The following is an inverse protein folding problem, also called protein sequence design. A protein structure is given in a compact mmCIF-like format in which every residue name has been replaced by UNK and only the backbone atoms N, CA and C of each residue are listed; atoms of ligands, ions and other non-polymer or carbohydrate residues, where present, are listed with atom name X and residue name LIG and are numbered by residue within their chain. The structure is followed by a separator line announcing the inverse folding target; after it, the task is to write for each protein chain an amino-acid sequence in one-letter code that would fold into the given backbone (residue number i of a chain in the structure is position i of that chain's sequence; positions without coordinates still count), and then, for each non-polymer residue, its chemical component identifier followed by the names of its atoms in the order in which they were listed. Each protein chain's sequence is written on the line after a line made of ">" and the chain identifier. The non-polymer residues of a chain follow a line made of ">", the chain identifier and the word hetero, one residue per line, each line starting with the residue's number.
data_IF_897186152021
#
_entry.id   IF_897186152021
#
_cell.length_a   1.000
_cell.length_b   1.000
_cell.length_c   1.000
_cell.angle_alpha   90.00
_cell.angle_beta   90.00
_cell.angle_gamma   90.00
#
_symmetry.space_group_name_H-M   'P 1'
#
loop_
_entity.id
_entity.type
_entity.pdbx_description
1 polymer ?
#
# COMPACT_ATOMS: atom_id res chain seq x y z
N UNK A 1 11.10 9.85 -8.48
CA UNK A 1 11.54 9.18 -10.26
C UNK A 1 11.59 7.40 -9.77
N UNK A 2 10.84 6.35 -10.51
CA UNK A 2 10.93 4.83 -10.25
C UNK A 2 11.21 4.89 -12.34
N UNK A 3 11.50 5.65 -13.08
CA UNK A 3 11.85 5.24 -14.11
C UNK A 3 13.36 5.11 -14.53
N UNK A 4 13.26 3.91 -15.47
CA UNK A 4 15.25 2.99 -15.61
C UNK A 4 15.68 4.51 -16.29
N UNK A 5 15.75 5.94 -15.79
CA UNK A 5 17.12 6.41 -15.55
C UNK A 5 18.29 6.34 -14.82
N UNK A 6 19.42 6.22 -15.71
CA UNK A 6 20.79 5.72 -14.64
C UNK A 6 20.61 6.78 -13.55
N UNK A 7 20.58 8.02 -13.15
CA UNK A 7 21.46 9.05 -12.79
C UNK A 7 20.56 9.76 -11.83
N UNK A 8 18.74 9.15 -11.89
CA UNK A 8 17.94 10.33 -11.18
C UNK A 8 16.55 9.28 -10.71
N UNK A 9 16.26 8.21 -11.57
CA UNK A 9 16.05 6.78 -11.28
C UNK A 9 16.33 5.61 -10.63
N UNK A 10 15.38 4.51 -11.27
CA UNK A 10 16.19 3.30 -10.44
C UNK A 10 16.72 2.30 -11.74
N UNK A 11 17.47 3.36 -12.50
CA UNK A 11 18.52 2.93 -13.51
C UNK A 11 19.35 1.82 -13.45
N UNK A 12 20.31 1.62 -12.32
CA UNK A 12 21.41 1.09 -11.73
C UNK A 12 20.92 -0.12 -10.62
N UNK A 13 19.43 0.14 -10.57
CA UNK A 13 19.38 -0.74 -9.59
C UNK A 13 19.16 -2.07 -10.62
N UNK A 14 19.80 -3.37 -9.59
CA UNK A 14 18.83 -4.50 -9.79
C UNK A 14 17.41 -5.21 -9.07
N UNK A 15 16.89 -5.92 -9.81
CA UNK A 15 15.69 -6.64 -9.26
C UNK A 15 15.92 -7.23 -8.10
N UNK A 16 16.92 -7.50 -7.05
CA UNK A 16 17.29 -8.16 -5.64
C UNK A 16 16.83 -6.54 -5.15
N UNK A 17 17.56 -5.70 -5.61
CA UNK A 17 17.25 -4.78 -4.63
C UNK A 17 16.32 -3.89 -5.27
N UNK A 18 15.58 -3.79 -5.84
CA UNK A 18 14.41 -3.52 -6.00
C UNK A 18 12.93 -4.52 -5.25
N UNK A 19 13.02 -5.69 -5.14
CA UNK A 19 12.65 -6.56 -4.04
C UNK A 19 12.84 -6.24 -3.02
N UNK A 20 14.14 -5.90 -2.23
CA UNK A 20 14.31 -5.30 -0.81
C UNK A 20 13.87 -4.59 -0.71
N UNK A 21 13.90 -3.40 -1.24
CA UNK A 21 12.89 -2.26 -1.14
C UNK A 21 11.78 -2.01 -1.37
N UNK A 22 11.03 -2.88 -2.01
CA UNK A 22 9.42 -2.90 -1.45
C UNK A 22 9.01 -3.72 -0.30
N UNK A 23 9.90 -5.14 0.04
CA UNK A 23 10.28 -6.00 1.29
C UNK A 23 10.34 -5.12 2.64
N UNK A 24 11.82 -4.64 2.56
CA UNK A 24 12.08 -4.21 4.18
C UNK A 24 12.34 -2.47 3.90
N UNK A 25 11.55 -2.02 3.19
CA UNK A 25 11.54 -0.07 2.91
C UNK A 25 12.86 0.28 3.24
N UNK A 26 13.80 -0.32 2.51
CA UNK A 26 15.15 -0.09 2.49
C UNK A 26 15.68 0.22 1.63
N UNK A 27 16.32 1.34 1.12
CA UNK A 27 17.27 1.52 -0.08
C UNK A 27 18.43 0.62 -0.18
N UNK A 28 18.68 0.55 -1.57
CA UNK A 28 20.31 -0.12 -1.78
C UNK A 28 21.28 0.56 -0.74
N UNK A 29 21.83 1.92 -0.90
CA UNK A 29 22.49 2.53 0.29
C UNK A 29 22.37 2.63 1.43
N UNK A 30 20.74 1.63 2.13
CA UNK A 30 20.92 1.75 3.55
C UNK A 30 19.82 2.51 4.12
N UNK A 31 19.23 3.39 3.70
CA UNK A 31 18.85 4.74 3.84
C UNK A 31 16.97 4.05 4.03
N UNK A 32 16.58 3.92 5.34
CA UNK A 32 15.12 3.90 5.65
C UNK A 32 14.09 4.76 5.17
N UNK A 33 13.45 4.09 3.65
CA UNK A 33 11.85 4.81 3.51
C UNK A 33 11.41 5.01 4.76
N UNK A 34 10.14 6.26 4.39
CA UNK A 34 8.98 6.85 5.32
C UNK A 34 7.60 5.99 4.70
N UNK A 35 7.01 5.43 6.04
CA UNK A 35 5.80 4.66 5.21
C UNK A 35 4.99 5.61 5.01
N UNK A 36 5.29 6.83 3.96
CA UNK A 36 3.85 7.19 3.02
C UNK A 36 4.56 6.00 1.90
N UNK A 37 5.59 5.53 1.55
CA UNK A 37 5.93 4.05 0.62
C UNK A 37 5.22 3.39 1.06
N UNK A 38 4.38 2.13 0.94
CA UNK A 38 3.61 1.44 1.74
C UNK A 38 4.16 0.17 1.79
N UNK A 39 5.95 -0.04 1.98
CA UNK A 39 6.55 -0.84 2.24
C UNK A 39 5.93 -2.22 3.17
N UNK A 40 4.74 -1.75 4.47
CA UNK A 40 4.15 -2.28 5.28
C UNK A 40 2.91 -3.92 4.50
N UNK A 41 2.59 -2.97 3.59
CA UNK A 41 2.07 -4.02 2.87
C UNK A 41 2.88 -4.38 1.34
N UNK A 42 3.52 -3.86 0.92
CA UNK A 42 4.08 -4.15 -0.52
C UNK A 42 5.54 -5.42 0.64
N UNK A 43 5.45 -6.11 1.64
CA UNK A 43 6.34 -6.80 2.36
C UNK A 43 5.26 -8.04 1.74
N UNK A 44 4.09 -8.09 1.33
CA UNK A 44 3.33 -9.40 1.28
C UNK A 44 3.69 -9.95 -0.24
N UNK A 45 4.00 -9.35 -1.21
CA UNK A 45 3.92 -9.09 -2.52
C UNK A 45 5.20 -10.25 -3.38
N UNK A 46 5.01 -11.27 -3.36
CA UNK A 46 5.41 -12.46 -4.07
C UNK A 46 7.05 -11.87 -4.94
N UNK A 47 8.14 -12.63 -4.65
CA UNK A 47 9.27 -12.22 -5.33
C UNK A 47 9.05 -12.43 -6.97
N UNK A 48 8.00 -13.12 -7.66
CA UNK A 48 7.65 -12.96 -9.41
C UNK A 48 6.89 -11.69 -9.64
N UNK A 49 5.62 -10.88 -8.59
CA UNK A 49 5.35 -10.39 -9.18
C UNK A 49 6.17 -8.83 -8.53
N UNK A 50 7.03 -8.56 -7.97
CA UNK A 50 7.96 -7.93 -7.98
C UNK A 50 9.20 -7.46 -9.13
N UNK A 51 9.28 -8.93 -9.18
CA UNK A 51 10.09 -9.08 -11.00
C UNK A 51 9.37 -8.59 -12.11
N UNK A 52 8.24 -8.47 -12.18
CA UNK A 52 7.24 -8.56 -12.91
C UNK A 52 6.78 -6.93 -13.30
N UNK A 53 6.85 -6.18 -11.79
CA UNK A 53 6.89 -5.05 -11.62
C UNK A 53 7.80 -4.62 -11.96
N UNK A 54 9.12 -4.45 -11.43
CA UNK A 54 10.10 -4.03 -11.99
C UNK A 54 10.64 -4.00 -13.16
N UNK A 55 10.39 -5.22 -14.34
CA UNK A 55 10.48 -5.41 -15.52
C UNK A 55 9.39 -4.82 -15.95
N UNK A 56 8.57 -4.30 -15.96
CA UNK A 56 7.58 -3.54 -16.24
C UNK A 56 8.15 -2.01 -16.29
N UNK A 57 8.59 -1.70 -15.07
CA UNK A 57 9.21 -0.54 -14.85
C UNK A 57 10.82 -0.03 -15.81
N UNK A 58 11.57 -1.28 -16.50
CA UNK A 58 12.27 -1.41 -17.21
C UNK A 58 11.92 -0.49 -18.70
N UNK A 59 10.77 -1.33 -19.07
CA UNK A 59 10.16 -0.77 -19.93
C UNK A 59 9.79 0.80 -20.87
N UNK A 60 9.35 1.03 -19.21
CA UNK A 60 8.84 3.51 -19.29
C UNK A 60 9.72 3.52 -19.72
N UNK A 61 9.61 4.94 -20.12
CA UNK A 61 10.47 6.02 -21.06
C UNK A 61 11.13 6.62 -19.96
N UNK A 62 12.58 6.51 -19.99
CA UNK A 62 13.64 7.26 -18.55
C UNK A 62 12.94 9.11 -18.62
N UNK A 63 12.81 8.99 -17.54
CA UNK A 63 12.94 10.37 -17.55
C UNK A 63 13.99 11.21 -16.27
N UNK A 64 14.47 11.78 -16.20
CA UNK A 64 15.81 12.59 -15.75
C UNK A 64 14.76 13.35 -14.67
N UNK A 65 14.80 13.53 -13.72
CA UNK A 65 14.41 13.77 -12.92
C UNK A 65 14.53 13.71 -11.41
N UNK A 66 15.23 14.95 -10.49
CA UNK A 66 15.99 14.83 -9.55
C UNK A 66 14.65 14.80 -8.43
N UNK A 67 14.80 13.83 -7.31
CA UNK A 67 13.35 13.92 -6.38
C UNK A 67 13.93 15.42 -5.43
N UNK A 68 12.89 15.81 -5.36
CA UNK A 68 12.78 16.83 -4.05
C UNK A 68 13.39 16.81 -2.77
N UNK A 69 14.22 17.31 -1.99
CA UNK A 69 14.73 16.80 -0.91
C UNK A 69 13.27 16.97 0.22
N UNK A 70 13.80 15.99 1.08
CA UNK A 70 12.21 15.71 2.03
C UNK A 70 12.27 17.09 3.00
N UNK A 71 10.71 18.08 2.61
CA UNK A 71 10.34 19.03 3.43
C UNK A 71 9.46 18.51 4.79
N UNK A 72 9.93 17.59 5.66
CA UNK A 72 9.57 17.43 6.55
C UNK A 72 10.08 18.25 8.11
N UNK A 73 9.13 18.40 8.73
CA UNK A 73 9.40 19.31 10.23
C UNK A 73 9.84 18.26 11.16
N UNK A 74 9.90 18.80 11.84
CA UNK A 74 10.41 17.97 13.14
C UNK A 74 9.34 17.77 14.30
N UNK A 75 9.01 16.15 14.80
CA UNK A 75 9.74 15.48 14.76
C UNK A 75 10.16 14.43 13.43
N UNK A 76 9.76 14.68 12.54
CA UNK A 76 9.27 13.72 11.08
C UNK A 76 10.25 13.51 10.42
N UNK A 77 11.06 15.05 10.18
CA UNK A 77 12.86 14.91 9.49
C UNK A 77 13.82 13.73 10.21
N UNK A 78 13.62 13.73 11.55
CA UNK A 78 14.32 12.55 12.07
C UNK A 78 14.20 11.74 11.37
N UNK A 79 15.08 10.66 10.75
CA UNK A 79 15.07 9.63 9.95
C UNK A 79 14.74 8.66 11.45
N UNK A 80 16.21 8.61 12.03
CA UNK A 80 16.14 7.87 13.53
C UNK A 80 14.91 7.04 14.14
N UNK A 81 13.83 7.97 14.13
CA UNK A 81 12.31 7.50 14.56
C UNK A 81 11.42 6.17 13.45
N UNK A 82 11.95 6.17 12.41
CA UNK A 82 11.78 5.05 11.93
C UNK A 82 12.25 3.99 12.22
N UNK A 83 13.21 3.53 12.99
CA UNK A 83 13.28 2.68 13.41
C UNK A 83 12.58 2.18 14.38
N UNK A 84 12.34 3.07 15.12
CA UNK A 84 11.31 2.66 16.40
C UNK A 84 9.78 2.36 15.72
N UNK A 85 9.38 3.32 15.19
CA UNK A 85 8.16 3.05 14.58
C UNK A 85 8.00 1.55 13.79
N UNK A 86 9.30 1.33 13.18
CA UNK A 86 8.64 0.11 11.90
C UNK A 86 8.84 -1.15 13.66
N UNK A 87 9.73 -0.95 14.56
CA UNK A 87 9.66 -2.23 15.32
C UNK A 87 8.24 -2.15 15.58
N UNK A 88 8.03 -1.10 16.15
CA UNK A 88 6.56 -1.37 16.38
C UNK A 88 5.12 -1.92 15.28
N UNK A 89 5.36 -1.51 14.22
CA UNK A 89 4.31 -1.55 13.52
C UNK A 89 4.78 -2.59 11.89
N UNK A 90 5.96 -2.69 11.82
CA UNK A 90 6.03 -3.10 10.87
C UNK A 90 6.65 -4.79 10.64
N UNK A 91 6.23 -5.40 10.68
CA UNK A 91 6.52 -7.12 10.19
C UNK A 91 6.73 -7.22 8.88
N UNK A 92 8.19 -7.81 8.12
CA UNK A 92 8.12 -8.36 7.09
C UNK A 92 8.60 -10.05 6.57
N UNK A 93 7.77 -10.00 5.63
CA UNK A 93 7.21 -11.47 5.18
C UNK A 93 6.33 -11.47 4.09
N UNK A 94 6.98 -12.26 3.26
CA UNK A 94 6.13 -12.41 1.64
C UNK A 94 4.41 -13.53 2.42
N UNK A 95 3.32 -13.15 1.51
CA UNK A 95 1.97 -13.63 1.76
C UNK A 95 2.30 -15.11 1.96
N UNK A 96 1.38 -15.68 2.83
CA UNK A 96 1.79 -16.96 2.91
C UNK A 96 0.00 -17.48 3.27
N UNK A 97 -0.27 -18.58 1.64
CA UNK A 97 -1.67 -18.63 2.04
C UNK A 97 -2.07 -19.45 3.17
N UNK A 98 -3.60 -19.20 3.75
CA UNK A 98 -4.11 -19.78 5.08
C UNK A 98 -4.48 -21.54 4.09
N UNK A 99 -4.21 -22.95 4.99
CA UNK A 99 -4.68 -24.03 4.36
C UNK A 99 -5.83 -23.90 4.48
N UNK A 100 -6.20 -23.33 4.97
CA UNK A 100 -7.60 -23.65 5.87
C UNK A 100 -8.81 -23.10 5.03
N UNK A 101 -8.02 -21.94 3.82
CA UNK A 101 -8.80 -20.91 3.13
C UNK A 101 -9.44 -21.30 1.67
N UNK A 102 -10.00 -20.80 0.84
CA UNK A 102 -10.00 -21.50 -0.55
C UNK A 102 -9.16 -20.63 -1.41
N UNK A 103 -8.69 -21.32 -2.35
CA UNK A 103 -8.06 -20.26 -3.17
C UNK A 103 -8.08 -19.06 -3.72
N UNK A 104 -9.69 -18.94 -4.03
CA UNK A 104 -9.81 -17.09 -4.36
C UNK A 104 -10.42 -16.38 -2.91
N UNK A 105 -10.43 -17.23 -1.59
CA UNK A 105 -10.10 -16.17 -0.72
C UNK A 105 -8.75 -15.64 -0.23
N UNK A 106 -7.54 -16.76 -0.25
CA UNK A 106 -6.36 -16.47 -0.55
C UNK A 106 -5.87 -15.16 -1.60
N UNK A 107 -6.02 -15.59 -2.52
CA UNK A 107 -5.94 -14.41 -3.45
C UNK A 107 -6.59 -12.92 -3.60
N UNK A 108 -8.23 -13.11 -2.92
CA UNK A 108 -8.26 -11.80 -2.11
C UNK A 108 -7.54 -11.13 -1.09
N UNK A 109 -7.51 -11.77 -0.62
CA UNK A 109 -6.27 -11.61 0.79
C UNK A 109 -5.18 -11.00 0.25
N UNK A 110 -4.46 -11.54 -0.60
CA UNK A 110 -3.43 -11.02 -1.07
C UNK A 110 -3.12 -9.79 -2.07
N UNK A 111 -4.40 -9.51 -2.96
CA UNK A 111 -4.42 -8.13 -3.31
C UNK A 111 -5.13 -7.48 -2.38
N UNK A 112 -5.56 -7.62 -1.43
CA UNK A 112 -6.43 -6.93 -0.47
C UNK A 112 -4.86 -6.13 0.57
N UNK A 113 -4.78 -6.71 1.19
CA UNK A 113 -3.45 -6.64 1.91
C UNK A 113 -1.81 -6.46 1.29
N UNK A 114 -1.84 -7.08 0.49
CA UNK A 114 -0.52 -6.50 -0.42
C UNK A 114 -0.27 -5.77 -1.48
N UNK A 115 -0.52 -5.86 -2.97
CA UNK A 115 -0.47 -5.16 -4.15
C UNK A 115 -1.48 -3.26 -3.97
N UNK A 116 -3.07 -3.68 -3.57
CA UNK A 116 -3.95 -2.81 -2.89
C UNK A 116 -4.09 -2.29 -1.72
N UNK A 117 -3.05 -2.65 -1.08
CA UNK A 117 -2.79 -2.02 0.14
C UNK A 117 -3.88 -1.19 1.05
N UNK A 118 -5.40 -1.81 1.11
CA UNK A 118 -6.47 -1.44 1.53
C UNK A 118 -6.75 -1.36 2.47
N UNK A 119 -6.11 -1.50 3.64
CA UNK A 119 -6.09 -1.36 4.67
C UNK A 119 -5.25 -0.51 5.18
N UNK A 120 -4.58 0.01 4.33
CA UNK A 120 -4.04 1.77 4.25
C UNK A 120 -4.63 2.62 4.80
N UNK A 121 -5.49 2.74 4.29
CA UNK A 121 -7.04 3.89 3.78
C UNK A 121 -7.74 3.73 4.82
N UNK A 122 -8.32 2.30 5.26
CA UNK A 122 -9.63 1.16 5.85
C UNK A 122 -9.37 1.05 6.73
N UNK A 123 -8.04 0.94 7.79
CA UNK A 123 -7.84 0.54 8.75
C UNK A 123 -7.62 2.03 9.61
N UNK A 124 -8.69 2.06 11.21
CA UNK A 124 -7.55 3.68 11.80
C UNK A 124 -6.30 3.30 11.96
N UNK A 125 -5.44 4.98 11.42
CA UNK A 125 -4.19 4.93 12.31
C UNK A 125 -3.93 5.33 13.95
N UNK A 126 -3.28 4.90 14.66
CA UNK A 126 -2.84 5.64 15.70
C UNK A 126 -1.98 6.94 16.02
N UNK A 127 -2.10 7.70 17.08
CA UNK A 127 -1.75 8.31 17.20
C UNK A 127 0.09 9.01 17.10
N UNK A 128 0.79 7.44 16.63
CA UNK A 128 2.00 7.38 16.43
C UNK A 128 2.06 6.58 15.13
N UNK A 129 1.13 7.22 13.93
CA UNK A 129 1.00 6.49 12.83
C UNK A 129 0.95 4.96 12.23
N UNK A 130 0.50 4.51 13.09
CA UNK A 130 0.72 3.10 12.97
C UNK A 130 -0.76 2.32 12.66
N UNK A 131 -1.05 1.69 12.07
CA UNK A 131 -2.63 0.82 11.66
C UNK A 131 -2.72 -0.51 12.94
N UNK A 132 -4.13 0.00 13.34
CA UNK A 132 -4.91 -0.28 14.24
C UNK A 132 -5.14 -1.24 13.83
N UNK A 133 -4.30 -2.86 13.92
CA UNK A 133 -4.70 -3.89 13.69
C UNK A 133 -5.81 -4.61 14.80
N UNK A 134 -6.44 -4.23 15.60
CA UNK A 134 -7.79 -4.72 15.93
C UNK A 134 -8.70 -4.20 15.59
N UNK A 135 -8.78 -3.34 14.76
CA UNK A 135 -9.78 -2.67 14.06
C UNK A 135 -9.42 -2.93 12.41
N UNK A 136 -8.78 -3.69 12.10
CA UNK A 136 -8.39 -3.99 10.81
C UNK A 136 -10.06 -3.70 10.06
N UNK A 137 -9.23 -3.04 9.17
CA UNK A 137 -10.92 -2.77 7.74
C UNK A 137 -12.36 -1.79 8.30
N UNK A 138 -12.23 -1.62 9.68
CA UNK A 138 -13.50 -1.15 10.57
C UNK A 138 -13.62 0.25 9.70
N UNK A 139 -12.91 1.29 8.97
CA UNK A 139 -12.68 2.58 8.41
C UNK A 139 -11.64 3.01 9.26
N UNK A 140 -11.53 4.12 8.20
CA UNK A 140 -10.83 5.14 9.12
C UNK A 140 -10.57 6.76 8.49
N UNK A 141 -10.11 7.31 9.19
CA UNK A 141 -9.61 8.88 8.62
C UNK A 141 -8.60 9.12 8.33
N UNK A 142 -8.40 9.51 7.06
CA UNK A 142 -7.14 9.82 6.62
C UNK A 142 -6.79 11.46 6.86
N UNK A 143 -5.61 11.41 7.85
CA UNK A 143 -5.54 12.78 8.25
C UNK A 143 -5.42 13.76 7.80
N UNK A 144 -4.16 13.40 6.33
CA UNK A 144 -3.53 14.17 5.68
C UNK A 144 -4.23 14.88 4.54
N UNK A 145 -6.06 14.54 3.79
CA UNK A 145 -6.97 14.62 3.17
C UNK A 145 -8.34 14.91 3.57
N UNK A 146 -8.35 15.14 5.13
CA UNK A 146 -9.57 15.47 6.33
C UNK A 146 -10.58 14.68 5.44
N UNK A 147 -10.10 13.06 5.34
CA UNK A 147 -10.89 12.23 4.21
C UNK A 147 -11.74 11.46 5.38
N UNK A 148 -12.93 10.55 5.54
CA UNK A 148 -13.14 9.19 5.98
C UNK A 148 -13.27 8.44 5.10
N UNK A 149 -12.28 6.88 4.98
CA UNK A 149 -12.44 5.87 4.60
C UNK A 149 -13.53 4.96 4.78
N UNK A 150 -14.34 4.44 4.33
CA UNK A 150 -15.47 3.58 5.00
C UNK A 150 -14.96 2.07 5.47
N UNK A 151 -15.67 1.46 6.04
CA UNK A 151 -15.25 0.22 6.87
C UNK A 151 -15.58 -0.80 5.47
N UNK A 152 -14.63 -1.63 5.76
CA UNK A 152 -14.84 -3.10 4.72
C UNK A 152 -15.04 -4.33 5.35
N UNK A 153 -15.29 -4.32 6.17
CA UNK A 153 -15.76 -5.30 7.29
C UNK A 153 -17.30 -6.11 6.49
N UNK A 154 -17.73 -7.45 7.01
CA UNK A 154 -19.12 -7.67 6.74
C UNK A 154 -19.90 -6.87 7.54
N UNK A 155 -20.05 -6.03 8.05
CA UNK A 155 -20.87 -4.92 9.10
C UNK A 155 -21.88 -4.74 8.06
N UNK A 156 -23.37 -4.61 8.69
CA UNK A 156 -24.32 -4.21 7.54
C UNK A 156 -24.52 -2.63 7.47
N UNK A 157 -24.62 -2.15 9.07
CA UNK A 157 -24.78 -0.60 9.01
C UNK A 157 -23.39 -0.06 8.86
N UNK A 158 -22.16 -0.55 9.08
CA UNK A 158 -20.75 0.68 8.43
C UNK A 158 -20.21 0.01 7.25
N UNK A 159 -20.22 -1.37 6.79
CA UNK A 159 -19.17 -1.83 6.43
C UNK A 159 -20.32 -2.10 5.06
N UNK A 160 -19.59 -3.39 4.21
CA UNK A 160 -20.16 -4.11 3.29
C UNK A 160 -21.26 -5.52 3.28
N UNK A 161 -21.66 -5.23 4.16
CA UNK A 161 -22.36 -6.51 4.44
C UNK A 161 -23.55 -7.32 3.93
N UNK A 162 -24.30 -5.94 3.77
CA UNK A 162 -25.60 -5.79 2.53
C UNK A 162 -25.38 -5.23 1.23
N UNK A 163 -24.22 -5.64 0.47
CA UNK A 163 -23.16 -5.33 -0.58
C UNK A 163 -23.46 -6.88 -1.61
N UNK A 164 -23.81 -6.94 -2.49
CA UNK A 164 -23.37 -7.75 -3.26
C UNK A 164 -22.27 -8.07 -3.91
N UNK A 165 -21.70 -9.07 -4.41
CA UNK A 165 -20.57 -9.44 -5.50
C UNK A 165 -20.69 -8.28 -6.29
N UNK A 166 -21.44 -8.38 -7.35
CA UNK A 166 -21.70 -7.55 -8.45
C UNK A 166 -21.57 -6.04 -8.23
N UNK A 167 -21.93 -5.14 -7.12
CA UNK A 167 -22.28 -3.71 -6.40
C UNK A 167 -20.79 -3.34 -6.27
N UNK A 168 -19.96 -4.27 -5.31
CA UNK A 168 -18.43 -4.05 -5.01
C UNK A 168 -18.21 -4.24 -6.59
N UNK A 169 -17.83 -5.41 -7.55
CA UNK A 169 -17.19 -5.43 -8.56
C UNK A 169 -17.56 -4.26 -9.49
N UNK A 170 -18.95 -3.58 -9.75
CA UNK A 170 -19.08 -2.44 -10.34
C UNK A 170 -18.73 -1.47 -9.78
N UNK A 171 -18.38 -1.29 -8.32
CA UNK A 171 -18.17 0.23 -7.67
C UNK A 171 -16.57 0.18 -8.28
N UNK A 172 -15.82 -1.42 -8.21
CA UNK A 172 -14.33 -1.40 -8.06
C UNK A 172 -13.92 -0.86 -9.11
N UNK A 173 -14.60 -1.22 -10.05
CA UNK A 173 -14.08 -1.14 -11.93
C UNK A 173 -15.08 0.45 -12.54
N UNK A 174 -15.94 0.69 -12.27
CA UNK A 174 -16.82 1.61 -12.83
C UNK A 174 -17.01 2.99 -12.18
N UNK A 175 -16.54 2.37 -11.01
CA UNK A 175 -16.55 4.00 -9.76
C UNK A 175 -17.69 4.21 -9.65
N UNK A 176 -18.83 2.83 -9.99
CA UNK A 176 -20.46 3.13 -9.85
C UNK A 176 -20.62 1.91 -9.41
N UNK A 177 -22.01 1.88 -8.15
CA UNK A 177 -22.72 1.05 -8.20
C UNK A 177 -24.33 1.44 -7.66
N UNK A 178 -25.41 0.57 -7.80
CA UNK A 178 -26.53 0.85 -7.01
C UNK A 178 -26.21 1.22 -5.54
N UNK A 179 -24.94 1.42 -4.66
CA UNK A 179 -24.82 1.18 -3.76
C UNK A 179 -24.59 2.93 -3.39
N UNK A 180 -23.60 3.24 -4.61
CA UNK A 180 -23.19 4.91 -4.23
C UNK A 180 -21.96 4.72 -5.96
N UNK A 181 -21.24 6.10 -5.73
CA UNK A 181 -20.13 6.83 -6.58
C UNK A 181 -18.71 6.33 -5.81
N UNK A 182 -17.77 6.33 -6.42
CA UNK A 182 -16.10 6.78 -5.84
C UNK A 182 -16.65 8.41 -6.21
N UNK A 183 -15.73 8.92 -5.07
CA UNK A 183 -15.53 10.00 -4.76
C UNK A 183 -14.00 10.54 -3.70
N UNK A 184 -13.63 11.82 -4.52
CA UNK A 184 -12.44 12.19 -3.41
C UNK A 184 -11.24 11.13 -3.89
N UNK A 185 -10.45 10.63 -2.53
CA UNK A 185 -9.33 9.61 -2.59
C UNK A 185 -9.38 8.56 -3.08
N UNK A 186 -10.45 7.97 -3.18
CA UNK A 186 -11.12 6.85 -3.71
C UNK A 186 -11.13 6.39 -4.86
N UNK A 187 -11.24 7.64 -6.30
CA UNK A 187 -11.51 7.78 -7.43
C UNK A 187 -9.57 7.44 -7.61
N UNK A 188 -8.92 8.36 -7.63
CA UNK A 188 -7.49 7.69 -7.64
C UNK A 188 -6.88 6.24 -7.58
N UNK A 189 -7.97 5.61 -6.97
CA UNK A 189 -7.53 3.84 -6.62
C UNK A 189 -8.68 2.96 -7.65
N UNK A 190 -9.31 3.23 -7.88
CA UNK A 190 -10.60 2.29 -9.14
C UNK A 190 -10.22 2.81 -10.67
N UNK A 191 -10.54 1.82 -11.51
CA UNK A 191 -9.66 1.79 -12.88
C UNK A 191 -10.75 0.84 -13.50
#
# INVERSE_FOLDING_TARGET
>A
NITPDPQTGIGTWTSDQFYQMMHSGRFPDGGLVYPAMPFASYTQVTREDSDAIYAYLRTVPPVRQLNKPHDLTFPFNNRSLILGWRTLFFREGEFKPDPTKSAEWNRGNYLVEGLGHCGMCHTPINALGGSKQSQAFEGGLIPMQNWYAPSLTSNKETGLGDWTIEEIVDYLRKGVSAKGAVYGPMAEVVY
#
